data_IF_351182936496
#
_entry.id   IF_351182936496
#
_cell.length_a   1.000
_cell.length_b   1.000
_cell.length_c   1.000
_cell.angle_alpha   90.00
_cell.angle_beta   90.00
_cell.angle_gamma   90.00
#
_symmetry.space_group_name_H-M   'P 1'
#
loop_
_entity.id
_entity.type
_entity.pdbx_description
1 polymer ?
#
# COMPACT_ATOMS: atom_id res chain seq x y z
N UNK A 1 -2.82 -7.81 -12.45
CA UNK A 1 -3.90 -7.49 -11.15
C UNK A 1 -3.88 -8.45 -9.66
N UNK A 2 -4.73 -9.64 -10.18
CA UNK A 2 -5.05 -10.33 -9.22
C UNK A 2 -3.84 -11.58 -9.30
N UNK A 3 -3.60 -12.28 -9.72
CA UNK A 3 -2.16 -12.78 -9.82
C UNK A 3 -0.97 -12.11 -9.35
N UNK A 4 -0.76 -10.96 -9.97
CA UNK A 4 0.36 -10.45 -9.58
C UNK A 4 0.17 -10.11 -7.55
N UNK A 5 -0.94 -9.51 -7.29
CA UNK A 5 -0.78 -9.62 -5.95
C UNK A 5 -0.80 -11.20 -4.93
N UNK A 6 -1.27 -11.96 -5.26
CA UNK A 6 -0.80 -13.17 -5.32
C UNK A 6 0.38 -14.07 -5.26
N UNK A 7 1.22 -13.29 -6.23
CA UNK A 7 2.92 -13.93 -6.09
C UNK A 7 3.82 -12.76 -5.23
N UNK A 8 3.24 -11.61 -5.14
CA UNK A 8 3.52 -10.11 -4.08
C UNK A 8 3.49 -11.18 -2.68
N UNK A 9 2.21 -11.30 -2.01
CA UNK A 9 1.75 -11.06 -0.94
C UNK A 9 1.82 -12.98 -0.77
N UNK A 10 2.00 -13.89 -1.17
CA UNK A 10 1.88 -14.94 -1.12
C UNK A 10 0.48 -15.63 -1.32
N UNK A 11 -0.66 -14.95 -0.97
CA UNK A 11 -1.68 -15.16 -0.27
C UNK A 11 -2.60 -14.95 -1.42
N UNK A 12 -4.21 -15.82 -2.02
CA UNK A 12 -4.60 -15.58 -2.65
C UNK A 12 -5.90 -14.29 -2.26
N UNK A 13 -5.89 -13.13 -3.33
CA UNK A 13 -6.69 -11.78 -2.63
C UNK A 13 -7.82 -12.08 -2.94
N UNK A 14 -8.85 -11.73 -2.17
CA UNK A 14 -10.33 -11.92 -2.51
C UNK A 14 -10.49 -10.94 -2.86
N UNK A 15 -11.64 -10.69 -3.77
CA UNK A 15 -12.11 -9.79 -4.76
C UNK A 15 -13.08 -9.18 -4.27
N UNK A 16 -13.33 -7.83 -4.26
CA UNK A 16 -14.41 -6.54 -3.96
C UNK A 16 -15.32 -6.46 -5.17
N UNK A 17 -16.51 -7.09 -4.53
CA UNK A 17 -17.63 -6.75 -5.42
C UNK A 17 -18.13 -5.40 -5.04
N UNK A 18 -19.23 -4.47 -5.87
CA UNK A 18 -19.80 -3.54 -5.84
C UNK A 18 -20.60 -3.51 -4.98
N UNK A 19 -20.76 -3.31 -4.04
CA UNK A 19 -22.30 -2.76 -3.03
C UNK A 19 -23.54 -2.35 -3.37
N UNK A 20 -23.11 -1.02 -4.08
CA UNK A 20 -24.68 -0.03 -4.59
C UNK A 20 -23.96 -0.16 -6.30
N UNK A 21 -25.34 0.02 -6.68
CA UNK A 21 -24.87 0.65 -8.39
C UNK A 21 -25.25 1.77 -8.64
N UNK A 22 -24.05 2.41 -9.16
CA UNK A 22 -23.99 3.47 -9.75
C UNK A 22 -23.65 3.79 -10.97
N UNK A 23 -24.70 4.50 -11.75
CA UNK A 23 -24.70 4.80 -13.24
C UNK A 23 -24.11 5.85 -13.25
N UNK A 24 -23.33 6.77 -13.15
CA UNK A 24 -21.85 7.52 -13.31
C UNK A 24 -20.54 6.76 -13.25
N UNK A 25 -20.40 5.81 -12.53
CA UNK A 25 -19.19 5.11 -12.61
C UNK A 25 -19.84 4.04 -13.35
N UNK A 26 -20.68 3.73 -13.96
CA UNK A 26 -21.09 2.24 -14.70
C UNK A 26 -20.94 1.25 -14.29
N UNK A 27 -21.18 1.48 -12.85
CA UNK A 27 -20.97 0.23 -11.62
C UNK A 27 -22.74 -0.77 -11.57
N UNK A 28 -22.46 -1.85 -11.92
CA UNK A 28 -23.70 -2.33 -11.52
C UNK A 28 -23.24 -3.43 -10.25
N UNK A 29 -24.50 -3.66 -9.35
CA UNK A 29 -24.26 -4.42 -8.35
C UNK A 29 -23.49 -5.86 -8.24
N UNK A 30 -23.11 -6.08 -7.61
CA UNK A 30 -22.00 -7.24 -7.35
C UNK A 30 -20.94 -7.56 -8.64
N UNK A 31 -20.74 -6.51 -8.96
CA UNK A 31 -19.89 -6.29 -9.96
C UNK A 31 -18.48 -6.04 -9.36
N UNK A 32 -17.45 -7.05 -10.09
CA UNK A 32 -16.19 -7.10 -9.37
C UNK A 32 -15.56 -5.97 -9.98
N UNK A 33 -14.64 -4.77 -8.82
CA UNK A 33 -14.27 -3.61 -8.78
C UNK A 33 -12.74 -4.04 -8.35
N UNK A 34 -11.89 -4.83 -7.63
CA UNK A 34 -10.80 -4.47 -7.12
C UNK A 34 -10.38 -6.22 -6.17
N UNK A 35 -9.76 -5.87 -5.93
CA UNK A 35 -8.84 -7.25 -5.00
C UNK A 35 -8.22 -6.32 -3.84
N UNK A 36 -8.53 -7.35 -2.88
CA UNK A 36 -7.68 -7.14 -1.68
C UNK A 36 -6.86 -7.95 -0.98
N UNK A 37 -5.94 -8.02 0.00
CA UNK A 37 -5.35 -8.91 0.53
C UNK A 37 -5.16 -8.38 2.11
N UNK A 38 -5.50 -9.18 2.72
CA UNK A 38 -5.21 -8.95 4.30
C UNK A 38 -4.66 -10.48 5.05
N UNK A 39 -2.85 -9.35 5.51
CA UNK A 39 -1.94 -10.46 5.93
C UNK A 39 -2.03 -10.42 7.35
N UNK A 40 -1.40 -10.89 8.08
CA UNK A 40 -1.42 -11.26 9.20
C UNK A 40 -0.50 -12.31 10.09
N UNK A 41 -0.22 -12.50 11.10
CA UNK A 41 0.94 -12.96 11.75
C UNK A 41 2.90 -13.21 10.72
N UNK A 42 2.81 -14.31 10.77
CA UNK A 42 4.22 -14.32 10.34
C UNK A 42 4.48 -13.50 8.70
N UNK A 43 3.27 -13.99 7.51
CA UNK A 43 3.18 -13.51 6.18
C UNK A 43 3.28 -12.23 6.32
N UNK A 44 2.47 -11.05 7.56
CA UNK A 44 2.77 -9.91 7.32
C UNK A 44 3.76 -9.49 7.97
N UNK A 45 4.82 -10.05 8.93
CA UNK A 45 5.83 -9.36 8.86
C UNK A 45 7.05 -9.40 7.95
N UNK A 46 7.15 -10.85 7.38
CA UNK A 46 7.51 -11.42 6.31
C UNK A 46 7.29 -10.29 4.76
N UNK A 47 5.89 -9.49 4.82
CA UNK A 47 6.23 -8.99 3.27
C UNK A 47 6.27 -7.58 3.99
N UNK A 48 6.48 -6.99 5.31
CA UNK A 48 6.24 -5.82 5.69
C UNK A 48 7.95 -5.70 5.62
N UNK A 49 8.77 -6.64 5.89
CA UNK A 49 10.58 -7.05 5.73
C UNK A 49 10.91 -6.65 4.55
N UNK A 50 10.10 -7.44 3.95
CA UNK A 50 10.57 -7.41 1.98
C UNK A 50 10.18 -6.13 1.35
N UNK A 51 9.20 -5.46 1.77
CA UNK A 51 8.33 -4.23 1.17
C UNK A 51 9.81 -2.97 1.83
N UNK A 52 9.87 -3.35 3.10
CA UNK A 52 10.76 -2.32 3.40
C UNK A 52 12.33 -2.04 3.06
N UNK A 53 12.38 -2.99 2.89
CA UNK A 53 14.31 -3.79 2.34
C UNK A 53 14.73 -3.82 1.11
N UNK A 54 13.51 -4.68 0.22
CA UNK A 54 13.48 -5.01 -1.10
C UNK A 54 12.92 -3.77 -2.46
N UNK A 55 11.43 -3.73 -1.79
CA UNK A 55 10.69 -2.48 -2.50
C UNK A 55 10.87 -1.27 -2.64
N UNK A 56 10.49 -0.66 -1.29
CA UNK A 56 10.79 0.91 -1.19
C UNK A 56 11.88 1.29 -1.96
N UNK A 57 13.43 0.64 -1.43
CA UNK A 57 14.33 1.29 -2.49
C UNK A 57 14.48 1.09 -3.81
N UNK A 58 13.25 0.61 -4.22
CA UNK A 58 13.08 0.48 -5.96
C UNK A 58 12.33 1.54 -6.38
N UNK A 59 11.76 2.17 -6.11
CA UNK A 59 11.06 3.21 -6.18
C UNK A 59 12.11 4.35 -6.86
N UNK A 60 11.49 4.74 -8.35
CA UNK A 60 11.78 5.96 -8.30
C UNK A 60 12.40 7.21 -8.26
N UNK A 61 13.70 8.19 -7.81
CA UNK A 61 13.03 9.12 -6.94
C UNK A 61 13.13 8.71 -5.49
N UNK A 62 13.29 7.72 -4.88
CA UNK A 62 12.60 7.41 -3.49
C UNK A 62 13.49 8.29 -2.79
N UNK A 63 12.89 8.90 -1.38
CA UNK A 63 13.61 10.12 -0.65
C UNK A 63 12.77 9.82 0.76
N UNK A 64 12.42 8.44 1.20
CA UNK A 64 11.74 7.99 1.89
C UNK A 64 10.01 8.67 1.84
N UNK A 65 9.33 7.52 2.72
CA UNK A 65 7.87 7.85 2.74
C UNK A 65 7.42 8.73 4.05
N UNK A 66 6.25 9.75 3.30
CA UNK A 66 6.00 10.74 4.36
C UNK A 66 5.55 10.25 5.62
N UNK A 67 5.84 11.17 6.95
CA UNK A 67 5.38 10.92 8.27
C UNK A 67 3.77 11.55 8.76
N UNK A 68 3.34 11.98 7.27
CA UNK A 68 2.11 12.56 7.44
C UNK A 68 0.28 11.60 6.72
N UNK A 69 1.20 10.36 6.45
CA UNK A 69 0.01 9.51 6.22
C UNK A 69 -0.37 8.73 7.45
N UNK A 70 -0.59 9.01 8.84
CA UNK A 70 -1.07 8.26 9.73
C UNK A 70 -2.55 9.36 9.88
N UNK A 71 -3.49 8.54 10.40
CA UNK A 71 -4.36 8.82 10.39
C UNK A 71 -4.99 9.59 11.99
N UNK A 72 -3.96 9.45 12.76
CA UNK A 72 -4.33 10.12 13.90
C UNK A 72 -4.93 9.47 15.12
N UNK A 73 -4.87 7.59 14.41
CA UNK A 73 -4.86 6.60 15.66
C UNK A 73 -4.10 5.42 15.31
N UNK A 74 -2.92 5.75 14.66
CA UNK A 74 -1.69 4.85 14.77
C UNK A 74 -1.56 4.12 13.41
N UNK A 75 -2.44 4.13 12.61
CA UNK A 75 -2.50 3.32 11.56
C UNK A 75 -1.60 4.28 10.35
N UNK A 76 -1.01 3.68 9.46
CA UNK A 76 -0.25 4.06 8.51
C UNK A 76 -0.80 3.77 7.26
N UNK A 77 -0.92 4.86 6.41
CA UNK A 77 -1.95 3.98 4.68
C UNK A 77 -0.27 4.52 3.84
N UNK A 78 0.30 3.89 2.81
CA UNK A 78 1.13 4.30 1.65
C UNK A 78 0.40 4.01 0.89
N UNK A 79 0.11 4.86 -0.40
CA UNK A 79 0.04 4.62 -1.52
C UNK A 79 1.28 4.54 -2.45
N UNK A 80 1.26 3.33 -3.42
CA UNK A 80 2.02 3.16 -4.43
C UNK A 80 1.39 2.93 -5.61
N UNK A 81 2.72 3.60 -6.57
CA UNK A 81 1.99 3.98 -8.00
C UNK A 81 2.24 3.11 -9.20
N UNK A 82 3.19 1.86 -8.46
CA UNK A 82 3.66 1.43 -9.37
C UNK A 82 4.14 -0.11 -8.83
N UNK A 83 3.34 -1.23 -8.92
CA UNK A 83 3.59 -2.46 -8.61
C UNK A 83 4.69 -3.00 -9.27
N UNK A 84 5.75 -2.76 -9.87
CA UNK A 84 6.94 -2.71 -10.83
C UNK A 84 7.88 -2.84 -9.78
N UNK A 85 8.20 -2.43 -8.52
CA UNK A 85 8.81 -2.20 -7.78
C UNK A 85 8.97 -3.56 -6.89
N UNK A 86 8.53 -4.44 -7.07
CA UNK A 86 8.09 -5.67 -6.24
C UNK A 86 9.10 -6.76 -7.40
N UNK A 87 10.21 -7.40 -6.64
CA UNK A 87 11.14 -8.26 -7.62
C UNK A 87 10.24 -9.34 -7.94
N UNK A 88 9.33 -9.80 -7.24
CA UNK A 88 8.88 -10.56 -8.18
C UNK A 88 8.01 -10.57 -9.25
N UNK A 89 7.73 -9.02 -9.50
CA UNK A 89 6.70 -9.00 -10.53
C UNK A 89 7.90 -8.66 -11.91
N UNK A 90 7.23 -9.65 -12.54
CA UNK A 90 8.14 -9.85 -13.86
C UNK A 90 7.54 -8.65 -15.07
N UNK A 91 8.21 -7.63 -15.25
CA UNK A 91 8.10 -6.46 -16.31
C UNK A 91 7.64 -6.72 -17.52
N UNK A 92 7.84 -7.58 -18.42
CA UNK A 92 7.46 -8.12 -19.53
C UNK A 92 5.55 -8.74 -19.18
N UNK A 93 5.46 -9.19 -18.12
CA UNK A 93 3.95 -9.82 -17.86
C UNK A 93 3.34 -8.58 -17.52
N UNK A 94 3.61 -7.05 -17.66
CA UNK A 94 3.04 -6.09 -16.53
C UNK A 94 2.49 -5.30 -18.39
N UNK A 95 1.15 -5.71 -18.76
CA UNK A 95 0.22 -5.07 -19.69
C UNK A 95 -0.22 -3.84 -19.07
N UNK A 96 -0.25 -3.82 -17.71
CA UNK A 96 -0.80 -1.85 -17.56
C UNK A 96 0.10 -1.83 -15.85
N UNK A 97 0.44 -0.37 -15.69
CA UNK A 97 0.45 -0.51 -14.63
C UNK A 97 -0.36 -0.14 -14.15
N UNK A 98 -0.02 -0.84 -12.31
CA UNK A 98 -1.42 -0.66 -11.59
C UNK A 98 -0.26 -0.33 -9.83
N UNK A 99 -1.39 0.57 -9.22
CA UNK A 99 -0.76 1.25 -8.33
C UNK A 99 -1.95 0.27 -7.29
N UNK A 100 -1.67 0.28 -5.75
CA UNK A 100 -2.15 -0.10 -4.47
C UNK A 100 -1.74 0.73 -3.54
N UNK A 101 -2.87 0.14 -2.54
CA UNK A 101 -2.12 1.11 -1.19
C UNK A 101 -2.28 0.16 -0.21
N UNK A 102 -1.08 0.35 0.67
CA UNK A 102 -1.02 -1.02 1.90
C UNK A 102 -1.22 0.05 3.11
N UNK A 103 -1.91 -0.27 3.72
CA UNK A 103 -2.59 0.11 5.09
C UNK A 103 -1.71 -0.55 6.08
N UNK A 104 -1.04 -0.28 7.12
CA UNK A 104 -0.80 -0.85 8.40
C UNK A 104 -1.55 -0.37 9.27
N UNK A 105 -1.98 -1.29 10.07
CA UNK A 105 -2.95 -1.15 11.27
C UNK A 105 -2.19 -1.60 12.04
N UNK A 106 -1.85 -0.53 13.14
CA UNK A 106 -1.29 -1.02 14.76
C UNK A 106 -1.85 -0.78 15.74
N UNK A 107 -1.71 -1.22 17.15
CA UNK A 107 -2.45 -1.26 18.18
C UNK A 107 -1.74 0.17 19.10
N UNK A 108 -1.17 1.30 18.54
CA UNK A 108 -0.75 2.22 18.71
C UNK A 108 -1.61 3.81 19.05
N UNK A 109 -2.21 3.89 19.83
CA UNK A 109 -2.89 5.43 20.22
C UNK A 109 -2.76 6.43 19.35
N UNK A 110 -1.51 6.85 19.60
CA UNK A 110 -1.22 8.31 18.64
C UNK A 110 0.13 7.81 17.34
N UNK A 111 0.27 8.82 16.57
CA UNK A 111 0.86 8.74 15.49
C UNK A 111 2.68 8.53 15.71
N UNK A 112 2.67 9.49 17.10
CA UNK A 112 4.02 9.01 17.44
C UNK A 112 4.26 7.59 17.95
N UNK A 113 4.37 6.93 18.73
CA UNK A 113 4.29 5.62 18.78
C UNK A 113 4.28 4.77 17.70
N UNK A 114 3.49 5.08 16.66
CA UNK A 114 3.15 4.33 15.32
C UNK A 114 4.49 4.87 14.41
N UNK A 115 4.78 6.01 14.59
CA UNK A 115 6.07 6.56 13.95
C UNK A 115 7.22 5.99 14.09
N UNK A 116 7.35 5.71 15.86
CA UNK A 116 8.50 5.10 16.43
C UNK A 116 8.64 3.77 16.01
N UNK A 117 7.60 2.64 16.21
CA UNK A 117 7.46 1.44 16.15
C UNK A 117 8.15 1.34 14.68
N UNK A 118 7.42 2.04 13.38
CA UNK A 118 7.65 1.88 12.09
C UNK A 118 9.11 2.21 11.91
N UNK A 119 9.69 3.21 12.88
CA UNK A 119 11.43 3.40 12.49
C UNK A 119 11.90 2.55 12.92
N UNK A 120 11.73 2.42 14.03
CA UNK A 120 12.53 0.87 14.50
C UNK A 120 12.46 0.09 13.59
N UNK A 121 11.23 -0.36 12.93
CA UNK A 121 11.34 -1.28 12.03
C UNK A 121 11.85 -1.07 10.96
N UNK A 122 12.82 -0.25 10.70
CA UNK A 122 13.33 0.42 9.52
C UNK A 122 12.90 0.87 8.15
N UNK A 123 11.29 1.73 8.62
CA UNK A 123 10.81 2.24 7.72
C UNK A 123 11.23 3.48 7.23
N UNK A 124 11.77 3.84 6.53
CA UNK A 124 12.53 4.67 5.82
C UNK A 124 11.77 6.08 5.90
N UNK A 125 11.15 7.07 6.87
CA UNK A 125 10.54 8.38 6.84
C UNK A 125 11.54 9.39 6.60
N UNK A 126 11.03 10.32 5.25
CA UNK A 126 11.61 11.00 5.16
C UNK A 126 11.46 12.72 6.02
N UNK A 127 12.55 13.10 6.11
CA UNK A 127 12.89 14.52 6.92
C UNK A 127 11.87 15.71 6.12
N UNK A 128 11.98 15.71 4.51
CA UNK A 128 10.82 16.86 4.00
C UNK A 128 9.65 16.32 3.69
N UNK A 129 9.01 16.79 4.76
CA UNK A 129 7.42 16.48 4.84
C UNK A 129 7.24 17.42 3.99
N UNK A 130 7.22 17.20 2.73
CA UNK A 130 6.31 18.10 1.36
C UNK A 130 4.82 18.24 1.92
N UNK A 131 4.48 19.07 2.45
CA UNK A 131 3.22 20.01 2.43
C UNK A 131 2.80 19.60 1.58
N UNK A 132 1.44 18.78 1.34
CA UNK A 132 0.42 18.73 0.20
C UNK A 132 0.32 20.18 -0.06
N UNK A 133 0.72 20.22 -1.86
CA UNK A 133 -0.24 21.67 -2.65
C UNK A 133 -1.11 21.50 -1.94
N UNK A 134 -1.95 22.19 -1.86
CA UNK A 134 -3.17 22.66 -1.38
C UNK A 134 -3.96 22.92 -2.70
N UNK A 135 -4.49 21.84 -3.34
CA UNK A 135 -5.48 21.64 -4.58
C UNK A 135 -5.90 23.52 -4.63
N UNK A 136 -5.81 24.23 -5.10
CA UNK A 136 -6.90 25.55 -5.28
C UNK A 136 -8.23 24.53 -5.97
N UNK A 137 -9.47 25.43 -5.06
CA UNK A 137 -10.53 25.11 -5.23
C UNK A 137 -11.16 25.92 -6.82
#
# INVERSE_FOLDING_TARGET
AKAELALITGQRPMETLAKKSISNFKLRKDQAIGAKVTLRGERMYEFLERFIKAALPRIRDFRGVSPRCFDKHGNYTLGISDQSIFPEVELDKIKRNIGFDVTIVTTAQTDEEAKSLLSEMGMPFSDRAKKPAAQPA
#
